data_IF_911898731056
#
_entry.id   IF_911898731056
#
_cell.length_a   1.000
_cell.length_b   1.000
_cell.length_c   1.000
_cell.angle_alpha   90.00
_cell.angle_beta   90.00
_cell.angle_gamma   90.00
#
_symmetry.space_group_name_H-M   'P 1'
#
loop_
_entity.id
_entity.type
_entity.pdbx_description
1 polymer ?
#
# COMPACT_ATOMS: atom_id res chain seq x y z
N UNK A 1 -26.99 12.03 4.01
CA UNK A 1 -26.98 10.61 4.69
C UNK A 1 -25.49 10.82 5.01
N UNK A 2 -25.37 10.75 6.90
CA UNK A 2 -24.16 10.39 7.34
C UNK A 2 -23.72 9.05 7.05
N UNK A 3 -22.47 9.24 6.72
CA UNK A 3 -21.45 7.94 6.36
C UNK A 3 -21.73 6.93 7.19
N UNK A 4 -21.59 5.65 7.05
CA UNK A 4 -21.06 4.72 7.81
C UNK A 4 -19.85 4.83 8.22
N UNK A 5 -20.22 4.26 9.77
CA UNK A 5 -18.48 4.26 10.65
C UNK A 5 -17.68 3.63 9.92
N UNK A 6 -17.69 2.16 9.20
CA UNK A 6 -16.95 1.64 8.22
C UNK A 6 -16.32 2.96 7.43
N UNK A 7 -17.36 3.39 6.46
CA UNK A 7 -16.60 4.46 5.66
C UNK A 7 -15.87 5.48 6.26
N UNK A 8 -16.51 6.10 7.41
CA UNK A 8 -15.11 7.48 7.86
C UNK A 8 -13.95 6.77 8.22
N UNK A 9 -14.15 5.48 8.81
CA UNK A 9 -12.40 4.75 9.05
C UNK A 9 -11.89 4.28 7.79
N UNK A 10 -12.60 4.15 6.86
CA UNK A 10 -11.73 4.21 5.11
C UNK A 10 -11.45 5.10 4.69
N UNK A 11 -11.96 6.11 4.82
CA UNK A 11 -11.55 7.55 4.59
C UNK A 11 -10.25 8.59 5.42
N UNK A 12 -10.37 8.60 6.72
CA UNK A 12 -9.51 8.79 7.71
C UNK A 12 -8.06 7.54 7.65
N UNK A 13 -8.51 6.56 7.04
CA UNK A 13 -7.06 6.12 6.87
C UNK A 13 -6.18 6.17 5.35
N UNK A 14 -7.51 6.76 4.43
CA UNK A 14 -6.93 7.08 3.02
C UNK A 14 -6.47 8.38 3.43
N UNK A 15 -6.53 8.72 4.14
CA UNK A 15 -6.22 11.02 4.55
C UNK A 15 -4.93 10.68 5.54
N UNK A 16 -4.88 9.10 6.36
CA UNK A 16 -4.03 9.41 6.88
C UNK A 16 -2.20 9.16 5.99
N UNK A 17 -3.00 8.14 5.02
CA UNK A 17 -1.54 7.89 4.27
C UNK A 17 -1.48 7.70 2.57
N UNK A 18 -2.26 9.09 2.64
CA UNK A 18 -2.26 10.16 1.12
C UNK A 18 -2.50 8.74 -0.04
N UNK A 19 -3.76 8.23 0.21
CA UNK A 19 -4.07 7.05 -0.38
C UNK A 19 -5.89 7.53 -0.92
N UNK A 20 -6.22 6.21 -2.15
CA UNK A 20 -7.05 7.09 -2.97
C UNK A 20 -7.86 6.18 -2.45
N UNK A 21 -7.45 5.01 -2.36
CA UNK A 21 -8.08 3.49 -1.80
C UNK A 21 -7.84 2.69 -0.78
N UNK A 22 -8.50 2.24 0.06
CA UNK A 22 -8.19 1.44 1.28
C UNK A 22 -7.73 0.12 0.99
N UNK A 23 -6.72 0.13 0.37
CA UNK A 23 -6.18 -1.27 -0.12
C UNK A 23 -4.71 -1.26 0.21
N UNK A 24 -4.20 -2.45 0.08
CA UNK A 24 -2.67 -2.87 0.45
C UNK A 24 -1.64 -3.88 0.17
N UNK A 25 -0.99 -3.87 0.07
CA UNK A 25 0.06 -4.83 -0.50
C UNK A 25 0.97 -5.36 0.59
N UNK A 26 0.52 -6.69 0.83
CA UNK A 26 1.01 -7.22 1.74
C UNK A 26 2.59 -7.40 1.77
N UNK A 27 3.76 -7.03 2.50
CA UNK A 27 4.93 -7.35 1.76
C UNK A 27 5.14 -8.84 1.93
N UNK A 28 5.72 -9.72 1.00
CA UNK A 28 5.86 -10.80 1.03
C UNK A 28 7.21 -11.56 0.88
N UNK A 29 7.99 -11.76 1.36
CA UNK A 29 9.84 -12.01 0.72
C UNK A 29 9.36 -13.06 -0.64
N UNK A 30 10.41 -12.20 -1.68
CA UNK A 30 10.35 -12.33 -3.23
C UNK A 30 9.18 -12.90 -3.41
N UNK A 31 8.13 -12.36 -3.22
CA UNK A 31 7.19 -12.16 -3.86
C UNK A 31 6.23 -10.28 -4.27
N UNK A 32 7.16 -9.54 -3.60
CA UNK A 32 6.43 -8.10 -4.00
C UNK A 32 7.34 -7.13 -4.47
N UNK A 33 8.00 -7.71 -5.66
CA UNK A 33 9.03 -6.71 -6.45
C UNK A 33 8.62 -5.33 -6.36
N UNK A 34 9.50 -4.29 -6.43
CA UNK A 34 9.22 -2.81 -6.45
C UNK A 34 8.61 -2.66 -7.75
N UNK A 35 9.32 -2.66 -8.83
CA UNK A 35 7.89 -2.60 -9.87
C UNK A 35 6.25 -3.05 -9.56
N UNK A 36 5.41 -3.73 -8.79
CA UNK A 36 4.85 -4.36 -8.42
C UNK A 36 3.81 -2.62 -7.06
N UNK A 37 4.87 -2.44 -6.84
CA UNK A 37 4.55 -1.72 -5.28
C UNK A 37 4.55 -0.28 -6.45
N UNK A 38 5.30 0.12 -7.16
CA UNK A 38 4.82 1.22 -7.79
C UNK A 38 3.93 1.17 -8.24
N UNK A 39 2.98 0.46 -9.20
CA UNK A 39 1.85 -0.62 -9.97
C UNK A 39 0.79 0.65 -9.03
N UNK A 40 0.65 -0.02 -7.93
CA UNK A 40 -0.17 -0.20 -6.87
C UNK A 40 -0.10 1.65 -6.17
N UNK A 41 0.84 1.82 -6.30
CA UNK A 41 1.27 3.49 -5.84
C UNK A 41 0.61 4.25 -6.88
N UNK A 42 0.66 4.19 -8.05
CA UNK A 42 -0.19 4.57 -9.10
C UNK A 42 -1.65 5.09 -9.19
N UNK A 43 -2.03 3.65 -8.78
CA UNK A 43 -3.12 3.21 -8.91
C UNK A 43 -4.13 4.48 -7.28
N UNK A 44 -3.29 4.56 -6.61
CA UNK A 44 -3.79 5.30 -5.45
C UNK A 44 -3.99 4.44 -4.10
N UNK A 45 -3.31 2.88 -4.37
CA UNK A 45 -2.98 2.07 -3.61
C UNK A 45 -1.93 2.24 -2.75
N UNK A 46 -1.26 1.67 -1.47
CA UNK A 46 -0.24 1.27 -0.61
C UNK A 46 0.37 -0.20 -1.20
N UNK A 47 1.70 0.26 -1.91
CA UNK A 47 2.78 -0.75 -2.54
C UNK A 47 2.95 -0.92 -1.11
N UNK A 48 3.83 -1.50 -1.30
CA UNK A 48 5.23 -2.45 -0.16
C UNK A 48 5.86 -3.85 -0.83
N UNK A 49 7.42 -3.53 -0.27
CA UNK A 49 8.27 -4.29 -0.88
C UNK A 49 8.69 -5.89 0.80
N UNK A 50 8.32 -7.09 -0.12
CA UNK A 50 8.92 -7.94 0.85
C UNK A 50 10.40 -8.12 0.96
N UNK A 51 11.05 -6.95 1.69
CA UNK A 51 12.86 -7.23 1.29
C UNK A 51 13.73 -7.86 2.46
N UNK A 52 13.10 -8.81 2.95
CA UNK A 52 13.81 -9.87 4.02
C UNK A 52 14.62 -10.86 3.62
N UNK A 53 14.54 -11.15 2.40
CA UNK A 53 15.23 -11.53 0.91
C UNK A 53 16.40 -10.97 0.54
N UNK A 54 16.24 -9.18 0.54
CA UNK A 54 16.90 -8.75 -0.81
C UNK A 54 17.93 -8.47 0.06
N UNK A 55 19.25 -7.76 -0.91
CA UNK A 55 20.34 -7.24 -0.63
C UNK A 55 19.68 -5.58 -0.19
N UNK A 56 20.67 -4.41 0.65
CA UNK A 56 20.53 -3.51 0.54
C UNK A 56 20.15 -2.75 -1.13
N UNK A 57 21.31 -3.11 -1.90
CA UNK A 57 20.74 -2.57 -3.35
C UNK A 57 19.90 -2.72 -4.22
N UNK A 58 19.27 -3.92 -3.56
CA UNK A 58 18.20 -4.23 -4.25
C UNK A 58 16.34 -3.35 -3.86
N UNK A 59 16.83 -2.98 -2.61
CA UNK A 59 15.62 -1.87 -2.32
C UNK A 59 15.82 -0.84 -2.59
N UNK A 60 15.23 -0.39 -3.68
CA UNK A 60 14.92 1.20 -3.92
C UNK A 60 15.15 2.08 -2.81
#
# INVERSE_FOLDING_TARGET
MNASPILERADTFCRRFSLQLPILLAPMAGACPVPLSAALANAGSMGAMGAVLSPAADIG
#
